data_IF_911004320772
#
_entry.id   IF_911004320772
#
_cell.length_a   1.000
_cell.length_b   1.000
_cell.length_c   1.000
_cell.angle_alpha   90.00
_cell.angle_beta   90.00
_cell.angle_gamma   90.00
#
_symmetry.space_group_name_H-M   'P 1'
#
loop_
_entity.id
_entity.type
_entity.pdbx_description
1 polymer ?
#
# COMPACT_ATOMS: atom_id res chain seq x y z
N UNK A 1 -18.31 1.07 32.22
CA UNK A 1 -18.07 0.61 30.91
C UNK A 1 -17.25 2.43 30.83
N UNK A 2 -15.80 2.04 30.69
CA UNK A 2 -15.23 2.95 30.51
C UNK A 2 -15.19 2.97 28.63
N UNK A 3 -15.60 3.75 28.10
CA UNK A 3 -15.44 4.71 26.65
C UNK A 3 -13.89 4.80 26.75
N UNK A 4 -12.94 3.85 26.32
CA UNK A 4 -11.49 3.84 26.30
C UNK A 4 -12.00 4.74 24.78
N UNK A 5 -11.74 6.31 24.27
CA UNK A 5 -11.84 6.63 22.86
C UNK A 5 -9.51 6.37 22.39
N UNK A 6 -9.56 5.53 21.75
CA UNK A 6 -8.35 5.51 21.08
C UNK A 6 -8.27 7.10 19.76
N UNK A 7 -7.36 7.55 20.72
CA UNK A 7 -7.41 8.48 19.22
C UNK A 7 -6.32 7.94 18.64
N UNK A 8 -6.92 7.85 17.49
CA UNK A 8 -6.11 7.54 15.87
C UNK A 8 -4.65 8.78 15.67
N UNK A 9 -3.41 8.79 15.61
CA UNK A 9 -3.09 9.77 14.80
C UNK A 9 -2.64 9.71 13.20
N UNK A 10 -3.37 9.91 12.93
CA UNK A 10 -3.29 9.95 11.12
C UNK A 10 -2.00 10.53 11.18
N UNK A 11 -0.81 10.16 10.58
CA UNK A 11 0.68 10.27 10.11
C UNK A 11 0.41 12.22 9.06
N UNK A 12 1.33 12.49 8.61
CA UNK A 12 1.16 13.68 7.87
C UNK A 12 0.63 13.08 6.23
N UNK A 13 -0.91 13.74 6.14
CA UNK A 13 -1.63 13.72 5.23
C UNK A 13 -1.24 14.61 4.43
N UNK A 14 -1.15 14.47 2.89
CA UNK A 14 -0.61 15.68 2.14
C UNK A 14 -2.51 16.23 1.36
N UNK A 15 -2.58 17.78 1.53
CA UNK A 15 -3.24 18.60 1.22
C UNK A 15 -4.46 17.49 0.52
N UNK A 16 -5.67 17.84 -0.02
CA UNK A 16 -6.89 17.18 -0.67
C UNK A 16 -8.26 16.59 -0.48
N UNK A 17 -8.73 15.57 -0.93
CA UNK A 17 -9.94 15.03 -0.76
C UNK A 17 -9.19 13.55 -0.47
N UNK A 18 -9.29 12.96 0.78
CA UNK A 18 -8.84 11.34 0.92
C UNK A 18 -10.10 10.72 1.55
N UNK A 19 -10.62 9.59 0.67
CA UNK A 19 -11.59 8.46 1.76
C UNK A 19 -10.60 7.63 2.48
N UNK A 20 -10.68 7.75 4.17
CA UNK A 20 -10.53 6.67 4.89
C UNK A 20 -11.39 5.75 4.89
N UNK A 21 -11.05 4.59 5.00
CA UNK A 21 -12.38 3.31 5.28
C UNK A 21 -12.16 2.81 6.51
N UNK A 22 -12.80 2.86 7.53
CA UNK A 22 -12.88 2.36 8.15
C UNK A 22 -13.48 0.66 8.70
N UNK A 23 -12.81 -0.13 9.14
CA UNK A 23 -13.39 -1.34 9.10
C UNK A 23 -13.22 -1.94 10.58
N UNK A 24 -14.12 -2.56 11.21
CA UNK A 24 -13.65 -3.34 12.56
C UNK A 24 -13.26 -4.83 12.02
N UNK A 25 -12.44 -5.56 13.00
CA UNK A 25 -12.32 -6.57 12.82
C UNK A 25 -12.41 -7.39 14.04
N UNK A 26 -13.20 -8.40 14.13
CA UNK A 26 -13.43 -9.26 15.41
C UNK A 26 -12.28 -10.05 15.35
N UNK A 27 -12.37 -11.27 16.42
CA UNK A 27 -11.64 -12.29 17.27
C UNK A 27 -10.89 -13.02 16.38
N UNK A 28 -11.91 -13.42 15.07
CA UNK A 28 -11.69 -14.18 14.30
C UNK A 28 -11.45 -13.61 12.81
N UNK A 29 -10.78 -12.97 12.92
CA UNK A 29 -10.30 -11.74 11.25
C UNK A 29 -11.81 -11.54 10.38
N UNK A 30 -12.89 -11.71 10.50
CA UNK A 30 -13.80 -11.40 9.74
C UNK A 30 -13.71 -9.88 10.09
N UNK A 31 -14.21 -9.40 9.17
CA UNK A 31 -14.41 -7.88 8.44
C UNK A 31 -15.62 -7.67 8.34
N UNK A 32 -16.14 -6.06 8.84
CA UNK A 32 -17.04 -5.42 9.18
C UNK A 32 -17.36 -5.07 7.49
N UNK A 33 -18.42 -4.63 7.23
CA UNK A 33 -18.25 -3.91 5.81
C UNK A 33 -17.62 -2.12 6.54
N UNK A 34 -17.20 -2.02 5.17
CA UNK A 34 -16.13 -0.67 5.23
C UNK A 34 -17.16 0.50 5.16
N UNK A 35 -16.50 1.35 6.68
CA UNK A 35 -17.62 2.50 6.51
C UNK A 35 -16.53 3.72 5.97
N UNK A 36 -16.97 4.59 4.80
CA UNK A 36 -16.43 5.66 4.51
C UNK A 36 -16.34 6.99 5.13
N UNK A 37 -15.30 7.50 5.29
CA UNK A 37 -15.05 8.82 5.87
C UNK A 37 -14.60 9.58 4.78
N UNK A 38 -15.11 10.90 4.32
CA UNK A 38 -14.46 11.66 3.52
C UNK A 38 -13.50 12.83 4.22
N UNK A 39 -12.80 12.72 4.47
CA UNK A 39 -11.58 13.75 4.84
C UNK A 39 -11.04 14.72 3.79
N UNK A 40 -11.28 15.54 4.00
CA UNK A 40 -10.89 17.07 3.50
C UNK A 40 -9.54 17.42 4.12
N UNK A 41 -8.23 17.93 3.24
CA UNK A 41 -7.24 18.55 3.99
C UNK A 41 -7.20 19.45 3.51
N UNK A 42 -7.38 21.17 3.83
CA UNK A 42 -6.72 22.32 3.41
C UNK A 42 -5.68 22.15 2.55
N UNK A 43 -5.01 22.94 1.55
CA UNK A 43 -3.91 23.33 1.06
C UNK A 43 -3.27 24.71 2.11
N UNK A 44 -2.55 24.69 2.20
CA UNK A 44 -1.50 25.72 2.97
C UNK A 44 -2.05 26.68 2.12
N UNK A 45 -2.04 27.56 2.75
CA UNK A 45 -2.78 29.41 2.97
C UNK A 45 -1.98 29.84 1.13
N UNK A 46 -0.46 29.70 1.50
CA UNK A 46 0.01 30.02 0.23
C UNK A 46 0.44 28.97 -0.95
N UNK A 47 -0.38 27.90 -1.15
CA UNK A 47 -0.46 26.98 -2.12
C UNK A 47 -1.91 27.04 -2.59
N UNK A 48 -2.99 27.91 -1.84
CA UNK A 48 -4.24 27.94 -2.52
C UNK A 48 -4.40 28.95 -3.79
N UNK A 49 -5.46 28.90 -4.60
CA UNK A 49 -5.40 28.65 -5.84
C UNK A 49 -6.01 30.45 -5.88
N UNK A 50 -5.72 30.98 -4.78
CA UNK A 50 -6.39 32.51 -4.27
C UNK A 50 -5.13 32.95 -4.66
N UNK A 51 -4.14 32.68 -4.05
CA UNK A 51 -2.60 32.79 -3.93
C UNK A 51 -1.57 32.93 -5.56
N UNK A 52 -2.17 31.55 -6.10
CA UNK A 52 -1.06 31.11 -7.09
C UNK A 52 -1.13 31.66 -8.24
N UNK A 53 -3.21 32.02 -8.54
CA UNK A 53 -3.81 33.20 -9.77
C UNK A 53 -3.04 34.34 -9.94
N UNK A 54 -3.46 34.88 -8.63
CA UNK A 54 -2.30 36.76 -8.44
C UNK A 54 -1.25 36.49 -9.06
N UNK A 55 -0.70 35.68 -8.45
CA UNK A 55 1.08 35.69 -8.52
C UNK A 55 1.70 35.29 -10.15
N UNK A 56 1.02 34.04 -10.29
CA UNK A 56 1.23 33.56 -11.86
C UNK A 56 0.70 34.64 -13.13
N UNK A 57 -0.12 35.23 -12.90
CA UNK A 57 -0.64 36.53 -13.67
C UNK A 57 0.20 37.80 -13.19
N UNK A 58 0.60 38.28 -12.23
CA UNK A 58 2.20 38.43 -11.76
C UNK A 58 3.22 38.36 -12.53
N UNK A 59 3.46 37.29 -12.61
CA UNK A 59 4.38 37.20 -13.71
C UNK A 59 4.45 36.94 -14.94
N UNK A 60 3.18 36.54 -15.29
CA UNK A 60 3.25 36.68 -16.90
C UNK A 60 2.94 38.05 -17.27
N UNK A 61 2.60 39.13 -16.37
CA UNK A 61 2.03 40.92 -16.91
C UNK A 61 3.80 41.06 -16.67
N UNK A 62 4.90 40.79 -15.98
CA UNK A 62 5.89 41.20 -15.65
C UNK A 62 6.84 40.91 -17.32
N UNK A 63 6.91 39.41 -17.09
CA UNK A 63 7.44 39.05 -18.14
C UNK A 63 7.30 39.70 -20.03
N UNK A 64 5.65 40.04 -20.09
CA UNK A 64 5.11 40.97 -20.88
C UNK A 64 5.60 42.44 -20.88
N UNK A 65 5.52 42.98 -19.93
CA UNK A 65 5.94 44.52 -19.96
C UNK A 65 7.81 44.32 -19.90
N UNK A 66 7.98 43.81 -19.44
CA UNK A 66 9.79 43.26 -19.91
C UNK A 66 9.96 43.00 -21.16
N UNK A 67 9.35 42.35 -22.02
CA UNK A 67 9.00 41.96 -23.13
C UNK A 67 8.94 43.11 -24.16
N UNK A 68 8.11 44.00 -23.65
CA UNK A 68 7.38 45.43 -24.58
C UNK A 68 7.79 46.58 -24.02
N UNK A 69 8.57 46.81 -23.10
CA UNK A 69 9.44 47.60 -22.51
C UNK A 69 11.15 48.12 -23.01
N UNK A 70 11.40 46.71 -23.82
CA UNK A 70 12.77 47.21 -23.94
C UNK A 70 12.79 48.40 -25.39
N UNK A 71 11.94 48.77 -25.89
CA UNK A 71 11.63 49.68 -26.88
C UNK A 71 12.53 51.20 -26.82
N UNK A 72 13.55 51.14 -25.62
CA UNK A 72 14.73 52.27 -25.69
C UNK A 72 15.91 51.87 -26.05
N UNK A 73 16.40 50.87 -25.98
CA UNK A 73 17.26 50.05 -27.10
C UNK A 73 17.73 49.52 -28.20
N UNK A 74 18.29 50.42 -28.86
CA UNK A 74 18.64 50.01 -30.50
C UNK A 74 19.17 48.88 -30.43
N UNK A 75 19.11 47.76 -31.11
CA UNK A 75 20.33 46.78 -31.84
C UNK A 75 19.66 45.48 -31.85
N UNK A 76 18.69 44.71 -31.80
CA UNK A 76 18.31 43.44 -31.86
C UNK A 76 16.73 43.58 -32.79
N UNK A 77 17.20 43.14 -34.00
CA UNK A 77 15.75 42.71 -34.95
C UNK A 77 14.21 42.75 -34.37
N UNK A 78 13.20 43.51 -34.63
CA UNK A 78 11.71 43.56 -33.85
C UNK A 78 11.22 42.21 -34.01
N UNK A 79 11.26 41.17 -34.88
CA UNK A 79 10.78 39.86 -35.41
C UNK A 79 11.26 38.74 -34.51
N UNK A 80 12.84 38.49 -34.28
CA UNK A 80 13.47 37.71 -33.72
C UNK A 80 13.09 37.62 -32.12
N UNK A 81 12.98 39.45 -31.57
CA UNK A 81 12.46 39.41 -30.48
C UNK A 81 11.00 39.22 -29.99
N UNK A 82 9.90 39.02 -30.97
CA UNK A 82 8.97 38.92 -30.83
C UNK A 82 8.61 37.41 -30.60
N UNK A 83 9.00 36.31 -31.68
CA UNK A 83 9.00 35.24 -31.61
C UNK A 83 10.06 34.63 -30.31
N UNK A 84 11.21 34.95 -29.71
CA UNK A 84 11.32 34.85 -28.54
C UNK A 84 10.17 34.80 -27.27
N UNK A 85 10.09 35.74 -27.53
CA UNK A 85 8.76 36.67 -26.14
C UNK A 85 7.14 35.47 -26.53
N UNK A 86 6.97 35.26 -27.59
CA UNK A 86 5.80 33.98 -27.63
C UNK A 86 5.97 32.94 -27.43
N UNK A 87 7.48 32.56 -27.40
CA UNK A 87 8.06 30.85 -26.75
C UNK A 87 8.15 31.77 -25.73
N UNK A 88 8.50 32.25 -24.87
CA UNK A 88 8.99 32.22 -23.02
C UNK A 88 7.61 32.15 -22.55
N UNK A 89 6.49 32.99 -23.66
CA UNK A 89 5.38 33.51 -23.01
C UNK A 89 4.76 32.26 -23.23
N UNK A 90 4.38 31.07 -24.11
CA UNK A 90 3.91 30.20 -24.31
C UNK A 90 4.73 29.15 -23.52
N UNK A 91 5.22 28.94 -23.03
CA UNK A 91 6.21 28.10 -22.23
C UNK A 91 5.84 28.22 -20.57
N UNK A 92 5.69 29.23 -20.44
CA UNK A 92 5.47 30.33 -18.74
C UNK A 92 3.80 29.47 -18.77
N UNK A 93 2.79 29.50 -20.11
CA UNK A 93 1.51 29.66 -19.72
C UNK A 93 1.57 27.94 -20.04
N UNK A 94 1.89 27.16 -20.89
CA UNK A 94 2.06 25.62 -20.58
C UNK A 94 2.36 25.35 -19.04
N UNK A 95 3.56 25.60 -18.29
CA UNK A 95 3.33 25.61 -17.14
C UNK A 95 2.70 25.71 -15.80
N UNK A 96 2.01 27.48 -15.80
CA UNK A 96 0.90 27.37 -15.09
C UNK A 96 -0.24 26.70 -15.66
N UNK A 97 -0.24 26.15 -16.94
CA UNK A 97 -1.77 24.77 -17.13
C UNK A 97 -1.36 23.95 -16.30
N UNK A 98 -0.03 23.56 -16.63
CA UNK A 98 0.51 21.93 -16.07
C UNK A 98 0.45 21.88 -14.28
N UNK A 99 0.21 23.29 -13.79
CA UNK A 99 0.05 23.34 -11.96
C UNK A 99 -1.46 23.71 -11.99
N UNK A 100 -2.20 23.79 -12.55
CA UNK A 100 -3.85 24.00 -12.55
C UNK A 100 -4.52 22.76 -12.77
N UNK A 101 -3.89 22.21 -14.01
CA UNK A 101 -4.76 20.94 -14.53
C UNK A 101 -4.16 19.84 -13.83
N UNK A 102 -4.62 19.13 -13.15
CA UNK A 102 -4.34 18.03 -12.54
C UNK A 102 -3.39 16.99 -13.02
N UNK A 103 -2.70 16.98 -14.37
CA UNK A 103 -2.41 15.80 -14.46
C UNK A 103 -0.93 15.19 -14.31
N UNK A 104 -0.59 15.65 -12.91
CA UNK A 104 0.70 15.20 -12.15
C UNK A 104 0.19 14.23 -11.11
N UNK A 105 -0.84 13.52 -11.77
CA UNK A 105 -1.20 12.12 -10.57
C UNK A 105 0.10 10.86 -10.99
N UNK A 106 1.09 10.83 -12.19
CA UNK A 106 2.17 9.56 -12.44
C UNK A 106 3.65 10.39 -12.89
N UNK A 107 4.31 10.53 -11.20
CA UNK A 107 5.65 10.56 -11.74
C UNK A 107 5.96 10.04 -10.19
N UNK A 108 6.86 8.72 -10.79
CA UNK A 108 6.88 7.63 -9.73
C UNK A 108 7.24 8.27 -8.09
N UNK A 109 6.67 9.00 -7.41
CA UNK A 109 7.39 8.83 -6.04
C UNK A 109 6.97 7.25 -5.77
N UNK A 110 8.49 6.55 -5.58
CA UNK A 110 8.51 5.36 -4.69
C UNK A 110 8.51 5.84 -3.43
N UNK A 111 7.18 5.94 -2.86
CA UNK A 111 6.65 6.06 -1.34
C UNK A 111 7.11 4.62 -1.15
N UNK A 112 8.52 4.34 -0.17
CA UNK A 112 8.53 3.17 0.94
C UNK A 112 7.04 3.44 1.93
N UNK A 113 6.11 2.70 1.90
CA UNK A 113 4.67 3.06 3.00
C UNK A 113 5.28 1.89 3.75
N UNK A 114 6.33 2.35 4.33
CA UNK A 114 6.52 1.90 5.93
C UNK A 114 5.54 2.84 6.44
N UNK A 115 4.52 1.50 6.66
CA UNK A 115 3.28 1.75 8.04
C UNK A 115 4.14 1.65 9.24
N UNK A 116 4.45 2.91 9.80
CA UNK A 116 5.08 2.83 11.04
C UNK A 116 3.98 2.39 11.80
N UNK A 117 3.41 1.07 12.39
CA UNK A 117 2.12 1.03 13.04
C UNK A 117 2.80 1.88 14.27
N UNK A 118 2.35 2.51 15.37
CA UNK A 118 3.08 2.67 16.20
C UNK A 118 2.87 2.00 17.64
N UNK A 119 3.50 1.05 17.70
CA UNK A 119 3.13 -0.53 18.84
C UNK A 119 3.18 0.03 20.15
N UNK A 120 2.21 -0.14 21.26
CA UNK A 120 2.40 0.11 22.39
C UNK A 120 2.82 -1.32 23.41
N UNK A 121 3.10 -1.03 24.40
CA UNK A 121 3.72 -1.98 25.36
C UNK A 121 2.18 -3.10 25.87
N UNK A 122 2.71 -4.54 25.45
CA UNK A 122 1.66 -5.68 25.28
C UNK A 122 1.05 -5.43 23.51
N UNK A 123 1.52 -4.70 22.70
CA UNK A 123 0.32 -5.06 21.50
C UNK A 123 1.12 -6.37 20.66
N UNK A 124 0.56 -7.10 20.01
CA UNK A 124 0.97 -8.27 19.49
C UNK A 124 1.00 -8.14 17.96
N UNK A 125 2.36 -8.09 17.33
CA UNK A 125 2.68 -7.93 16.01
C UNK A 125 2.54 -9.46 15.72
N UNK A 126 2.16 -9.41 14.07
CA UNK A 126 1.73 -10.91 13.43
C UNK A 126 2.77 -10.75 12.22
N UNK A 127 3.11 -11.78 12.19
CA UNK A 127 4.05 -12.25 11.08
C UNK A 127 3.93 -13.16 10.54
N UNK A 128 3.24 -12.85 8.98
CA UNK A 128 3.04 -14.41 8.14
C UNK A 128 3.52 -15.26 7.70
N UNK A 129 3.25 -15.82 7.62
CA UNK A 129 4.64 -17.51 7.10
C UNK A 129 4.02 -18.59 6.46
N UNK A 130 5.02 -19.17 6.03
CA UNK A 130 4.61 -20.01 4.86
C UNK A 130 5.22 -21.06 4.99
N UNK A 131 4.75 -22.43 5.99
CA UNK A 131 5.89 -23.72 5.90
C UNK A 131 5.73 -24.60 5.36
N UNK A 132 6.64 -25.37 4.45
CA UNK A 132 6.11 -26.56 3.60
C UNK A 132 7.05 -27.56 4.58
N UNK A 133 6.26 -28.50 4.15
CA UNK A 133 6.66 -30.35 5.14
C UNK A 133 7.35 -30.63 3.68
N UNK A 134 8.95 -31.18 3.59
CA UNK A 134 9.06 -32.41 2.34
C UNK A 134 9.03 -33.67 2.69
N UNK A 135 9.17 -34.31 1.96
CA UNK A 135 9.62 -35.54 1.70
C UNK A 135 10.55 -35.63 3.09
N UNK A 136 10.43 -36.93 3.69
CA UNK A 136 11.95 -36.40 4.56
C UNK A 136 11.32 -35.78 5.90
N UNK A 137 10.23 -35.53 6.11
CA UNK A 137 9.77 -35.10 7.28
C UNK A 137 10.15 -32.94 8.08
N UNK A 138 11.06 -33.23 6.98
CA UNK A 138 11.74 -31.55 7.25
C UNK A 138 10.51 -30.53 7.18
N UNK A 139 10.44 -29.52 8.13
CA UNK A 139 9.44 -28.49 7.81
C UNK A 139 10.13 -27.05 7.34
N UNK A 140 10.36 -26.51 6.09
CA UNK A 140 10.96 -25.38 6.16
C UNK A 140 9.89 -24.02 5.95
N UNK A 141 10.57 -22.84 6.03
CA UNK A 141 9.88 -21.44 5.80
C UNK A 141 10.52 -21.27 4.29
N UNK A 142 8.99 -20.88 3.67
CA UNK A 142 9.47 -20.59 1.85
C UNK A 142 8.73 -19.15 1.72
N UNK A 143 9.25 -18.57 0.31
CA UNK A 143 9.00 -17.21 0.42
C UNK A 143 7.46 -17.78 -0.38
N UNK A 144 6.42 -16.47 -0.74
CA UNK A 144 5.35 -16.71 -1.82
C UNK A 144 6.18 -16.67 -3.38
N UNK A 145 7.37 -16.07 -3.22
CA UNK A 145 8.06 -15.85 -4.47
C UNK A 145 8.27 -17.40 -5.13
N UNK A 146 8.99 -18.04 -4.10
CA UNK A 146 9.22 -19.57 -4.85
C UNK A 146 8.02 -20.56 -5.11
N UNK A 147 6.87 -20.55 -4.88
CA UNK A 147 5.83 -20.67 -4.84
C UNK A 147 4.81 -20.12 -6.20
N UNK A 148 5.62 -19.43 -7.07
CA UNK A 148 4.96 -18.64 -8.06
C UNK A 148 4.21 -17.40 -7.78
N UNK A 149 4.39 -16.56 -6.54
CA UNK A 149 3.56 -15.19 -6.30
C UNK A 149 4.66 -13.64 -6.54
N UNK A 150 3.87 -13.10 -7.52
CA UNK A 150 4.73 -12.35 -7.62
C UNK A 150 5.75 -11.33 -6.68
N UNK A 151 4.89 -11.11 -5.57
CA UNK A 151 5.34 -10.50 -4.40
C UNK A 151 6.43 -11.35 -3.54
N UNK A 152 7.85 -10.87 -3.81
CA UNK A 152 8.68 -11.46 -3.10
C UNK A 152 8.99 -11.44 -2.01
N UNK A 153 7.93 -10.57 -0.82
CA UNK A 153 8.20 -10.56 0.68
C UNK A 153 6.79 -11.34 1.41
N UNK A 154 6.64 -12.27 2.05
CA UNK A 154 5.51 -12.79 2.88
C UNK A 154 4.20 -11.40 3.51
N UNK A 155 3.58 -11.04 2.95
CA UNK A 155 2.74 -9.95 3.86
C UNK A 155 1.19 -11.31 3.77
N UNK A 156 0.88 -10.70 4.28
CA UNK A 156 -0.93 -10.74 4.10
C UNK A 156 -1.72 -10.76 3.25
N UNK A 157 -1.39 -9.36 2.50
CA UNK A 157 -1.74 -9.64 0.90
C UNK A 157 -1.38 -10.57 0.10
N UNK A 158 0.08 -10.97 0.02
CA UNK A 158 0.66 -12.36 -0.74
C UNK A 158 -0.12 -13.19 -0.63
N UNK A 159 -0.47 -13.60 0.54
CA UNK A 159 -1.40 -14.85 1.06
C UNK A 159 -2.65 -14.85 0.32
N UNK A 160 -3.54 -13.83 0.43
CA UNK A 160 -4.77 -13.94 -0.18
C UNK A 160 -4.96 -14.81 -1.17
N UNK A 161 -3.75 -14.90 -2.20
CA UNK A 161 -4.53 -15.38 -3.43
C UNK A 161 -4.53 -17.20 -2.49
N UNK A 162 -3.57 -17.91 -1.87
CA UNK A 162 -3.33 -18.90 -1.05
C UNK A 162 -4.59 -19.51 -0.04
N UNK A 163 -4.83 -18.04 0.84
CA UNK A 163 -6.16 -18.30 1.69
C UNK A 163 -7.20 -18.43 0.68
N UNK A 164 -7.93 -17.53 -0.33
CA UNK A 164 -9.15 -17.32 -0.82
C UNK A 164 -9.32 -18.25 -2.25
N UNK A 165 -8.18 -18.87 -2.81
CA UNK A 165 -7.90 -19.26 -4.43
C UNK A 165 -8.24 -20.38 -4.55
N UNK A 166 -8.78 -21.62 -3.45
CA UNK A 166 -9.14 -22.93 -3.50
C UNK A 166 -8.41 -23.90 -3.53
N UNK A 167 -8.62 -24.85 -3.69
CA UNK A 167 -7.83 -26.02 -3.95
C UNK A 167 -6.98 -26.41 -4.57
N UNK A 168 -7.48 -25.80 -6.38
CA UNK A 168 -6.58 -25.43 -7.18
C UNK A 168 -5.50 -24.79 -6.99
N UNK A 169 -5.24 -23.74 -6.79
CA UNK A 169 -4.62 -23.06 -6.44
C UNK A 169 -3.65 -23.23 -5.66
N UNK A 170 -3.89 -23.81 -4.45
CA UNK A 170 -2.41 -24.39 -3.48
C UNK A 170 -2.18 -25.38 -4.03
N UNK A 171 -2.94 -26.38 -4.77
CA UNK A 171 -1.80 -27.67 -5.52
C UNK A 171 -0.97 -26.90 -6.92
N UNK A 172 -1.54 -25.54 -7.62
CA UNK A 172 -0.40 -24.90 -8.14
C UNK A 172 0.77 -24.74 -7.79
N UNK A 173 0.58 -24.01 -6.58
CA UNK A 173 1.50 -23.55 -5.81
C UNK A 173 2.27 -24.61 -4.76
N UNK A 174 2.45 -25.39 -4.39
CA UNK A 174 2.29 -26.74 -3.64
C UNK A 174 3.17 -27.34 -4.84
N UNK A 175 2.84 -27.65 -5.74
CA UNK A 175 3.90 -27.94 -7.30
C UNK A 175 4.48 -27.17 -7.41
N UNK A 176 4.79 -26.09 -7.68
CA UNK A 176 5.46 -24.73 -8.09
C UNK A 176 7.03 -25.10 -7.20
N UNK A 177 6.37 -24.77 -5.82
CA UNK A 177 6.85 -24.88 -5.04
C UNK A 177 8.49 -26.04 -4.76
N UNK A 178 7.64 -27.43 -5.12
CA UNK A 178 8.42 -28.40 -4.64
C UNK A 178 9.35 -28.12 -6.07
N UNK A 179 9.17 -28.26 -7.06
CA UNK A 179 10.29 -27.40 -8.13
C UNK A 179 10.98 -27.09 -7.87
N UNK A 180 10.57 -25.45 -7.48
CA UNK A 180 11.70 -24.58 -7.13
C UNK A 180 12.44 -25.16 -5.75
N UNK A 181 11.85 -26.14 -4.87
CA UNK A 181 13.04 -26.91 -3.52
C UNK A 181 13.59 -27.92 -4.08
N UNK A 182 13.10 -28.32 -5.26
CA UNK A 182 14.31 -29.68 -5.34
C UNK A 182 13.16 -30.89 -4.89
N UNK A 183 12.49 -30.64 -4.08
CA UNK A 183 12.11 -31.50 -3.28
C UNK A 183 10.27 -32.04 -3.25
N UNK A 184 9.83 -33.21 -3.26
CA UNK A 184 8.53 -32.70 -3.52
C UNK A 184 7.45 -32.12 -1.75
N UNK A 185 6.78 -31.40 -1.94
CA UNK A 185 5.89 -30.74 -0.69
C UNK A 185 4.97 -31.65 -0.37
N UNK A 186 5.14 -32.26 0.64
CA UNK A 186 4.07 -32.94 1.13
C UNK A 186 2.74 -32.54 1.54
N UNK A 187 2.91 -31.51 2.39
CA UNK A 187 2.12 -30.04 3.57
C UNK A 187 2.71 -28.95 3.38
N UNK A 188 1.48 -28.11 3.41
CA UNK A 188 1.97 -26.43 3.53
C UNK A 188 1.08 -25.99 4.94
N UNK A 189 1.39 -25.48 5.35
CA UNK A 189 1.32 -24.36 6.46
C UNK A 189 1.13 -23.64 6.39
N UNK A 190 0.21 -22.17 6.86
CA UNK A 190 -0.18 -20.76 6.53
C UNK A 190 -0.20 -20.20 7.74
N UNK A 191 0.63 -19.53 8.55
CA UNK A 191 0.52 -19.46 9.79
C UNK A 191 0.73 -17.55 9.58
N UNK A 192 0.43 -17.36 11.08
CA UNK A 192 -0.14 -16.00 11.18
C UNK A 192 1.26 -16.12 12.52
N UNK A 193 2.96 -16.02 13.12
CA UNK A 193 3.02 -16.21 13.85
C UNK A 193 3.01 -14.50 14.50
N UNK A 194 3.03 -15.14 16.22
CA UNK A 194 2.53 -13.82 17.16
C UNK A 194 3.44 -13.79 17.79
N UNK A 195 3.82 -12.04 18.21
CA UNK A 195 5.13 -11.95 18.60
C UNK A 195 4.28 -10.64 19.61
N UNK A 196 4.19 -10.60 21.06
CA UNK A 196 3.66 -10.04 22.21
C UNK A 196 5.47 -8.84 22.37
N UNK A 197 4.99 -7.94 22.32
CA UNK A 197 5.41 -6.63 22.89
C UNK A 197 5.39 -6.67 24.11
N UNK A 198 6.61 -6.84 25.45
CA UNK A 198 6.87 -6.88 26.55
C UNK A 198 7.89 -6.03 27.15
N UNK A 199 7.64 -4.93 28.34
CA UNK A 199 8.55 -3.96 28.79
C UNK A 199 9.97 -5.21 28.66
N UNK A 200 10.43 -6.20 29.05
CA UNK A 200 11.50 -6.58 29.09
C UNK A 200 11.87 -7.41 26.94
N UNK A 201 11.08 -6.49 26.29
CA UNK A 201 11.16 -7.24 24.64
C UNK A 201 10.43 -8.00 24.06
N UNK A 202 10.53 -8.30 22.71
CA UNK A 202 9.72 -9.32 22.26
C UNK A 202 9.20 -10.43 22.70
N UNK A 203 8.61 -11.27 22.71
CA UNK A 203 8.53 -12.59 23.28
C UNK A 203 7.15 -13.17 22.68
N UNK A 204 7.64 -14.34 21.89
CA UNK A 204 6.74 -15.55 20.93
C UNK A 204 5.61 -15.80 21.82
N UNK A 205 4.22 -15.54 20.86
CA UNK A 205 2.69 -15.90 21.25
C UNK A 205 2.58 -16.90 20.65
N UNK A 206 2.71 -18.00 20.60
CA UNK A 206 1.95 -19.29 20.04
C UNK A 206 1.10 -18.74 18.24
N UNK A 207 2.03 -19.50 17.68
CA UNK A 207 1.37 -19.29 15.75
C UNK A 207 0.13 -19.40 15.86
N UNK A 208 -0.47 -18.88 14.72
CA UNK A 208 -1.89 -18.99 14.83
C UNK A 208 -1.87 -19.83 13.65
N UNK A 209 -2.77 -20.63 13.36
CA UNK A 209 -2.72 -21.49 11.99
C UNK A 209 -4.00 -20.69 10.74
N UNK A 210 -3.33 -20.44 9.74
CA UNK A 210 -4.45 -19.53 8.84
C UNK A 210 -5.06 -20.65 7.80
N UNK A 211 -4.27 -21.29 7.97
CA UNK A 211 -4.53 -22.58 6.37
C UNK A 211 -3.31 -23.74 6.72
N UNK A 212 -4.27 -24.66 6.47
CA UNK A 212 -3.31 -26.20 6.27
C UNK A 212 -3.66 -26.98 4.75
N UNK A 213 -3.06 -27.44 4.36
CA UNK A 213 -3.00 -27.97 3.06
C UNK A 213 -1.97 -29.43 2.69
N UNK A 214 -2.54 -30.54 2.90
CA UNK A 214 -3.90 -30.88 2.48
C UNK A 214 -4.46 -30.91 3.74
N UNK A 215 -6.09 -30.81 3.78
CA UNK A 215 -6.46 -30.58 5.45
C UNK A 215 -6.40 -31.93 6.16
N UNK A 216 -6.09 -32.13 7.40
CA UNK A 216 -5.82 -33.00 8.19
C UNK A 216 -7.42 -34.08 7.84
N UNK A 217 -7.57 -34.84 7.76
CA UNK A 217 -8.35 -35.98 7.61
C UNK A 217 -8.81 -35.98 9.27
N UNK A 218 -9.61 -35.56 9.19
CA UNK A 218 -10.80 -35.79 10.45
C UNK A 218 -11.07 -37.09 10.69
N UNK A 219 -10.40 -38.36 10.97
CA UNK A 219 -11.56 -39.65 11.16
C UNK A 219 -12.74 -39.33 11.13
N UNK A 220 -13.42 -40.01 9.60
CA UNK A 220 -14.82 -40.42 10.05
C UNK A 220 -15.17 -40.73 11.13
N UNK A 221 -16.10 -39.81 11.58
CA UNK A 221 -16.76 -40.79 12.79
C UNK A 221 -16.94 -42.30 12.47
N UNK A 222 -16.90 -43.01 13.68
CA UNK A 222 -17.44 -44.57 13.23
C UNK A 222 -18.82 -44.37 13.05
N UNK A 223 -19.48 -45.02 12.16
CA UNK A 223 -20.18 -45.33 11.50
C UNK A 223 -21.44 -46.01 12.17
N UNK A 224 -22.71 -44.82 13.48
CA UNK A 224 -23.33 -45.23 14.06
C UNK A 224 -24.33 -46.37 13.28
N UNK A 225 -23.37 -47.16 12.42
CA UNK A 225 -24.85 -48.56 12.42
C UNK A 225 -25.43 -48.90 13.75
N UNK A 226 -26.56 -48.96 14.02
CA UNK A 226 -26.98 -49.93 15.00
C UNK A 226 -28.11 -49.22 16.13
N UNK A 227 -29.55 -49.58 15.45
CA UNK A 227 -30.62 -49.84 16.62
C UNK A 227 -31.58 -48.59 16.21
N UNK A 228 -32.68 -48.65 15.44
CA UNK A 228 -33.39 -50.07 15.60
C UNK A 228 -34.27 -49.57 14.17
#
# INVERSE_FOLDING_TARGET
MEQVGSQYLLGPIPPGRHKVFVVAMDENLRFSSPFPLELLRPLPKGLSKAVLIPVAGGLVLMVFLLSVFPVLGKGRGPLRRALLSAVAVSVLGLQVFAAIVPHAKGWPFVGFTMYTQTYHAQSLLYRPVIRALLEGGKEVEVSPSEGGITVPYTTFRSLVPLLNGGPLRLEEFRETLGRNLGAPVQRLRILAERTRLTPGGPKPAGALLLGLYPPLHRPSSPDQGGGK
#
